data_IF_798601938733
#
_entry.id   IF_798601938733
#
_cell.length_a   1.000
_cell.length_b   1.000
_cell.length_c   1.000
_cell.angle_alpha   90.00
_cell.angle_beta   90.00
_cell.angle_gamma   90.00
#
_symmetry.space_group_name_H-M   'P 1'
#
loop_
_entity.id
_entity.type
_entity.pdbx_description
1 polymer ?
#
# COMPACT_ATOMS: atom_id res chain seq x y z
N UNK A 1 7.60 -70.92 27.97
CA UNK A 1 8.21 -70.48 27.03
C UNK A 1 7.74 -68.62 27.41
N UNK A 2 7.79 -68.26 28.25
CA UNK A 2 8.02 -66.82 28.65
C UNK A 2 8.12 -66.24 29.92
N UNK A 3 8.52 -65.14 29.20
CA UNK A 3 10.11 -64.93 30.48
C UNK A 3 9.61 -64.41 31.70
N UNK A 4 10.12 -63.70 33.04
CA UNK A 4 10.48 -63.59 34.26
C UNK A 4 11.27 -62.48 33.12
N UNK A 5 10.95 -61.03 34.25
CA UNK A 5 11.59 -59.83 34.70
C UNK A 5 11.51 -58.80 35.13
N UNK A 6 12.14 -58.17 36.17
CA UNK A 6 11.24 -57.34 36.91
C UNK A 6 11.39 -55.83 36.94
N UNK A 7 10.80 -54.93 37.29
CA UNK A 7 10.89 -53.42 38.15
C UNK A 7 12.89 -53.34 37.96
N UNK A 8 12.93 -51.97 37.38
CA UNK A 8 14.61 -51.14 38.03
C UNK A 8 14.04 -49.86 37.96
N UNK A 9 14.20 -49.75 39.22
CA UNK A 9 13.98 -48.22 39.49
C UNK A 9 15.32 -47.00 38.91
N UNK A 10 15.30 -46.36 38.61
CA UNK A 10 16.30 -45.07 38.10
C UNK A 10 15.85 -44.15 38.92
N UNK A 11 17.27 -43.75 39.38
CA UNK A 11 17.22 -42.49 40.50
C UNK A 11 17.78 -41.07 39.77
N UNK A 12 17.33 -40.29 40.10
CA UNK A 12 17.46 -39.07 39.75
C UNK A 12 18.88 -38.81 39.42
N UNK A 13 19.38 -37.83 38.77
CA UNK A 13 20.80 -37.14 38.49
C UNK A 13 20.45 -35.36 38.39
N UNK A 14 20.72 -34.71 39.21
CA UNK A 14 19.92 -33.29 39.38
C UNK A 14 21.49 -32.59 38.10
N UNK A 15 20.91 -32.52 37.21
CA UNK A 15 21.58 -31.37 35.80
C UNK A 15 21.39 -30.04 36.57
N UNK A 16 22.42 -28.84 36.50
CA UNK A 16 22.26 -27.46 36.46
C UNK A 16 21.69 -27.55 35.34
N UNK A 17 20.60 -26.19 35.36
CA UNK A 17 20.07 -25.56 34.72
C UNK A 17 20.85 -24.52 34.05
N UNK A 18 21.11 -24.62 32.73
CA UNK A 18 21.83 -23.99 32.02
C UNK A 18 20.64 -22.97 31.68
N UNK A 19 20.45 -21.81 32.30
CA UNK A 19 20.32 -20.17 31.71
C UNK A 19 20.89 -20.22 30.96
N UNK A 20 20.64 -20.43 29.43
CA UNK A 20 20.35 -20.16 28.01
C UNK A 20 19.50 -19.04 28.34
N UNK A 21 19.29 -18.47 28.65
CA UNK A 21 19.08 -17.16 28.47
C UNK A 21 19.66 -16.00 28.04
N UNK A 22 20.23 -16.55 26.91
CA UNK A 22 21.18 -15.40 26.08
C UNK A 22 20.13 -15.13 24.86
N UNK A 23 19.14 -14.07 24.82
CA UNK A 23 18.54 -13.36 23.85
C UNK A 23 19.44 -12.64 23.38
N UNK A 24 20.48 -13.33 22.68
CA UNK A 24 20.85 -12.11 21.52
C UNK A 24 20.29 -11.99 20.75
N UNK A 25 19.54 -11.14 20.51
CA UNK A 25 19.33 -10.38 19.02
C UNK A 25 20.21 -10.63 18.39
N UNK A 26 20.24 -11.62 17.51
CA UNK A 26 21.29 -12.27 16.28
C UNK A 26 21.37 -11.15 15.94
N UNK A 27 22.97 -10.83 15.22
CA UNK A 27 23.34 -9.50 14.38
C UNK A 27 22.56 -10.38 12.99
N UNK A 28 21.88 -9.87 12.60
CA UNK A 28 20.84 -9.87 11.73
C UNK A 28 21.18 -8.95 10.22
N UNK A 29 22.39 -9.63 9.17
CA UNK A 29 22.21 -8.99 8.42
C UNK A 29 21.19 -8.44 7.75
N UNK A 30 20.37 -7.09 7.51
CA UNK A 30 19.27 -6.89 6.95
C UNK A 30 19.81 -6.29 5.67
N UNK A 31 18.95 -6.33 4.77
CA UNK A 31 19.36 -6.28 3.25
C UNK A 31 19.51 -5.15 3.16
N UNK A 32 20.15 -4.63 1.78
CA UNK A 32 20.40 -2.94 1.57
C UNK A 32 20.87 -2.83 0.05
N UNK A 33 19.81 -2.24 -0.34
CA UNK A 33 19.68 -2.09 -2.07
C UNK A 33 19.18 -0.22 -2.38
N UNK A 34 20.36 0.13 -2.73
CA UNK A 34 20.02 1.85 -2.92
C UNK A 34 20.60 2.12 -4.31
N UNK A 35 20.50 1.22 -5.46
CA UNK A 35 20.45 1.24 -6.49
C UNK A 35 19.95 0.01 -7.18
N UNK A 36 19.03 -0.49 -8.24
CA UNK A 36 18.95 -1.00 -8.53
C UNK A 36 18.87 -0.74 -10.47
N UNK A 37 19.23 -1.41 -11.32
CA UNK A 37 19.64 -1.28 -13.03
C UNK A 37 17.70 -1.97 -13.35
N UNK A 38 16.92 -0.91 -14.24
CA UNK A 38 15.83 -1.43 -14.25
C UNK A 38 15.49 -2.73 -15.11
N UNK A 39 14.62 -3.80 -14.71
CA UNK A 39 14.27 -4.60 -15.10
C UNK A 39 13.92 -4.51 -16.36
N UNK A 40 13.27 -5.48 -17.36
CA UNK A 40 12.89 -5.69 -18.41
C UNK A 40 11.00 -5.17 -18.44
N UNK A 41 10.80 -4.16 -18.22
CA UNK A 41 9.66 -3.52 -18.17
C UNK A 41 8.49 -3.78 -19.52
N UNK A 42 9.32 -3.69 -20.75
CA UNK A 42 8.45 -4.18 -22.21
C UNK A 42 8.10 -5.92 -21.95
N UNK A 43 8.45 -6.73 -21.33
CA UNK A 43 7.95 -8.03 -21.17
C UNK A 43 7.16 -8.23 -19.89
N UNK A 44 7.53 -7.32 -18.81
CA UNK A 44 6.48 -7.30 -17.24
C UNK A 44 5.01 -6.63 -17.24
N UNK A 45 5.24 -5.53 -18.70
CA UNK A 45 3.60 -5.09 -18.76
C UNK A 45 3.15 -6.13 -19.87
N UNK A 46 3.04 -7.37 -19.71
CA UNK A 46 2.55 -8.07 -20.54
C UNK A 46 2.08 -9.23 -20.12
N UNK A 47 2.31 -9.16 -18.56
CA UNK A 47 2.10 -10.45 -18.09
C UNK A 47 0.52 -10.13 -17.57
N UNK A 48 0.18 -11.18 -17.27
CA UNK A 48 -0.96 -11.20 -17.05
C UNK A 48 -1.51 -10.39 -15.10
N UNK A 49 -2.80 -9.86 -15.12
CA UNK A 49 -3.01 -9.42 -14.19
C UNK A 49 -3.85 -10.41 -13.09
N UNK A 50 -3.29 -10.17 -12.18
CA UNK A 50 -4.16 -11.02 -10.97
C UNK A 50 -5.16 -11.29 -10.82
N UNK A 51 -6.27 -11.64 -11.11
CA UNK A 51 -8.10 -11.14 -11.18
C UNK A 51 -8.30 -11.73 -9.88
N UNK A 52 -9.24 -10.58 -9.22
CA UNK A 52 -10.01 -11.27 -7.80
C UNK A 52 -10.77 -9.94 -8.05
N UNK A 53 -11.40 -9.87 -7.00
CA UNK A 53 -12.69 -9.12 -6.77
C UNK A 53 -12.48 -6.98 -7.30
N UNK A 54 -13.42 -6.77 -8.52
CA UNK A 54 -13.04 -6.04 -8.62
C UNK A 54 -13.61 -4.66 -8.30
N UNK A 55 -13.82 -3.32 -8.48
CA UNK A 55 -14.16 -2.60 -8.28
C UNK A 55 -15.70 -2.90 -8.75
N UNK A 56 -16.83 -2.72 -7.29
CA UNK A 56 -17.68 -2.87 -7.57
C UNK A 56 -18.87 -1.38 -7.27
N UNK A 57 -19.89 -1.63 -7.71
CA UNK A 57 -20.75 -0.17 -7.56
C UNK A 57 -22.35 -0.75 -7.59
N UNK A 58 -22.62 -0.44 -7.00
CA UNK A 58 -24.01 -0.69 -6.40
C UNK A 58 -24.93 0.58 -5.79
N UNK A 59 -25.99 0.49 -7.14
CA UNK A 59 -26.73 1.86 -7.63
C UNK A 59 -27.64 1.54 -5.95
N UNK A 60 -28.18 3.16 -5.65
CA UNK A 60 -29.62 2.75 -4.86
C UNK A 60 -30.82 2.40 -5.11
N UNK A 61 -31.60 1.49 -4.56
CA UNK A 61 -32.54 1.33 -5.23
C UNK A 61 -34.16 1.71 -4.28
N UNK A 62 -33.82 2.01 -3.35
CA UNK A 62 -34.90 2.21 -2.22
C UNK A 62 -34.68 3.53 -2.61
N UNK A 63 -36.29 4.16 -2.05
CA UNK A 63 -37.07 5.49 -2.04
C UNK A 63 -36.68 5.91 -0.72
N UNK A 64 -35.80 7.16 -1.11
CA UNK A 64 -35.43 8.21 0.12
C UNK A 64 -36.37 8.15 1.23
N UNK A 65 -36.08 7.78 2.44
CA UNK A 65 -36.72 7.91 3.65
C UNK A 65 -36.77 9.29 4.38
N UNK A 66 -37.41 9.66 4.74
CA UNK A 66 -37.70 11.03 5.98
C UNK A 66 -36.61 11.32 7.11
N UNK A 67 -36.09 9.97 7.33
CA UNK A 67 -34.57 9.55 8.09
C UNK A 67 -33.56 9.53 7.14
N UNK A 68 -33.10 9.55 6.07
CA UNK A 68 -32.01 9.72 5.40
C UNK A 68 -31.20 10.46 5.79
N UNK A 69 -31.13 11.45 6.20
CA UNK A 69 -29.77 12.21 6.65
C UNK A 69 -29.41 11.27 8.05
N UNK A 70 -30.06 10.90 8.87
CA UNK A 70 -29.70 10.06 10.33
C UNK A 70 -29.64 9.16 10.14
N UNK A 71 -29.33 8.00 8.86
CA UNK A 71 -29.52 6.81 8.45
C UNK A 71 -28.18 6.83 7.60
N UNK A 72 -27.89 8.03 6.86
CA UNK A 72 -26.53 8.35 6.36
C UNK A 72 -25.89 8.61 7.24
N UNK A 73 -25.62 9.48 8.40
CA UNK A 73 -25.04 9.91 9.17
C UNK A 73 -24.11 8.88 10.08
N UNK A 74 -24.94 8.00 10.55
CA UNK A 74 -24.83 6.88 11.07
C UNK A 74 -23.64 5.90 10.45
N UNK A 75 -23.96 5.78 9.08
CA UNK A 75 -23.04 4.58 8.45
C UNK A 75 -21.56 5.72 7.85
N UNK A 76 -22.10 6.60 8.02
CA UNK A 76 -20.75 8.11 7.83
C UNK A 76 -19.90 7.45 8.73
N UNK A 77 -19.84 7.68 9.74
CA UNK A 77 -19.33 7.46 11.37
C UNK A 77 -19.03 6.07 11.21
N UNK A 78 -19.61 4.86 11.19
CA UNK A 78 -19.38 3.74 11.93
C UNK A 78 -17.98 3.53 10.44
N UNK A 79 -18.04 3.76 9.14
CA UNK A 79 -17.35 3.69 8.14
C UNK A 79 -16.11 4.79 8.86
N UNK A 80 -15.75 5.84 9.14
CA UNK A 80 -14.87 6.71 9.46
C UNK A 80 -14.33 6.05 10.85
N UNK A 81 -14.82 6.00 11.69
CA UNK A 81 -14.60 5.10 13.05
C UNK A 81 -13.31 4.36 13.15
N UNK A 82 -13.43 3.39 11.21
CA UNK A 82 -12.64 1.88 11.12
C UNK A 82 -11.70 2.40 10.07
N UNK A 83 -11.98 3.77 9.61
CA UNK A 83 -10.94 3.93 8.52
C UNK A 83 -11.04 3.99 7.37
N UNK A 84 -12.41 3.13 6.81
CA UNK A 84 -13.27 2.59 5.68
C UNK A 84 -13.84 3.46 4.97
N UNK A 85 -13.73 4.65 5.45
CA UNK A 85 -14.74 6.03 4.57
C UNK A 85 -14.01 6.74 3.47
N UNK A 86 -13.89 6.69 2.25
CA UNK A 86 -13.16 6.53 1.53
C UNK A 86 -13.75 8.13 0.42
N UNK A 87 -14.73 8.16 0.45
CA UNK A 87 -15.53 9.05 -0.31
C UNK A 87 -17.31 9.20 0.55
N UNK A 88 -17.39 10.21 0.23
CA UNK A 88 -19.39 10.92 0.35
C UNK A 88 -19.82 11.38 -0.38
N UNK A 89 -20.81 11.29 -0.89
CA UNK A 89 -21.99 11.98 -1.92
C UNK A 89 -22.95 12.28 -0.96
N UNK A 90 -23.45 13.92 -1.16
CA UNK A 90 -24.35 14.29 -0.27
C UNK A 90 -25.51 15.27 -1.07
N UNK A 91 -26.72 14.90 -0.73
CA UNK A 91 -27.59 15.89 -1.29
C UNK A 91 -27.63 17.58 -1.40
N UNK A 92 -27.76 18.10 -2.32
CA UNK A 92 -27.21 19.22 -2.85
C UNK A 92 -25.95 19.84 -2.73
N UNK A 93 -25.58 20.93 -2.09
CA UNK A 93 -24.03 21.26 -2.08
C UNK A 93 -22.91 21.33 -1.08
N UNK A 94 -23.40 20.62 0.09
CA UNK A 94 -22.48 19.86 1.16
C UNK A 94 -22.98 18.86 2.01
N UNK A 95 -22.21 19.15 3.13
CA UNK A 95 -22.77 18.24 3.82
C UNK A 95 -23.56 17.61 4.74
N UNK A 96 -24.34 19.32 4.78
CA UNK A 96 -25.80 19.53 5.72
C UNK A 96 -26.82 18.68 4.75
N UNK A 97 -26.98 17.99 3.67
CA UNK A 97 -27.82 17.24 3.10
C UNK A 97 -27.78 15.47 3.59
N UNK A 98 -28.65 14.86 2.76
CA UNK A 98 -28.72 13.26 3.03
C UNK A 98 -27.36 12.97 2.29
N UNK A 99 -26.76 11.45 3.02
CA UNK A 99 -25.47 10.97 2.03
C UNK A 99 -26.52 10.27 0.80
N UNK A 100 -26.14 10.41 0.12
CA UNK A 100 -26.36 9.98 -1.72
C UNK A 100 -25.76 9.23 -1.67
N UNK A 101 -24.54 8.81 -1.55
CA UNK A 101 -23.26 7.91 -1.80
C UNK A 101 -22.27 7.76 -1.03
N UNK A 102 -21.78 6.77 -0.31
CA UNK A 102 -20.50 5.73 0.45
C UNK A 102 -19.62 5.66 -0.86
N UNK A 103 -18.08 5.75 -0.52
CA UNK A 103 -16.89 4.63 -1.33
C UNK A 103 -16.44 4.25 0.13
N UNK A 104 -16.39 3.25 -0.32
CA UNK A 104 -16.15 1.60 1.02
C UNK A 104 -14.52 1.18 0.95
N UNK A 105 -13.60 1.46 1.76
CA UNK A 105 -11.75 1.11 1.96
C UNK A 105 -12.26 -0.60 1.99
N UNK A 106 -12.93 -1.18 1.77
CA UNK A 106 -13.24 -2.60 1.60
C UNK A 106 -13.76 -3.41 0.50
N UNK A 107 -13.58 -4.67 0.28
CA UNK A 107 -14.73 -5.67 -0.69
C UNK A 107 -15.96 -5.63 -0.78
N UNK A 108 -16.74 -5.70 -1.14
CA UNK A 108 -18.57 -5.62 -1.40
C UNK A 108 -18.64 -6.87 -0.65
N UNK A 109 -17.48 -8.08 -0.54
CA UNK A 109 -17.80 -9.59 -0.04
C UNK A 109 -17.54 -8.93 1.90
N UNK A 110 -15.87 -8.47 2.05
CA UNK A 110 -15.64 -8.18 3.49
C UNK A 110 -16.98 -7.00 3.82
N UNK A 111 -17.78 -6.32 3.09
CA UNK A 111 -18.62 -5.30 3.64
C UNK A 111 -20.05 -5.92 3.69
N UNK A 112 -20.29 -7.17 3.42
CA UNK A 112 -21.54 -7.69 3.64
C UNK A 112 -21.35 -8.84 4.85
N UNK A 113 -19.64 -9.03 4.62
CA UNK A 113 -19.41 -9.85 6.25
C UNK A 113 -19.53 -9.40 7.16
N UNK A 114 -18.47 -7.84 7.30
CA UNK A 114 -19.04 -7.22 8.33
C UNK A 114 -20.28 -6.98 8.94
N UNK A 115 -21.59 -6.19 7.76
CA UNK A 115 -22.71 -5.86 8.38
C UNK A 115 -22.96 -7.22 8.80
N UNK A 116 -23.33 -7.93 8.33
CA UNK A 116 -23.85 -9.51 8.95
C UNK A 116 -23.38 -9.62 10.28
N UNK A 117 -22.17 -9.65 10.34
CA UNK A 117 -21.34 -10.00 11.96
C UNK A 117 -21.66 -9.25 13.26
N UNK A 118 -22.21 -7.78 12.84
CA UNK A 118 -22.96 -6.53 13.42
C UNK A 118 -24.44 -6.70 13.37
N UNK A 119 -24.49 -7.46 12.76
CA UNK A 119 -26.51 -7.08 12.43
C UNK A 119 -26.80 -5.85 12.64
N UNK A 120 -26.12 -5.11 10.98
CA UNK A 120 -26.74 -4.34 10.49
C UNK A 120 -27.73 -4.34 9.47
N UNK A 121 -28.85 -3.56 9.12
CA UNK A 121 -29.74 -3.41 7.95
C UNK A 121 -28.94 -2.67 7.18
N UNK A 122 -28.25 -2.63 5.68
CA UNK A 122 -27.65 -1.61 4.90
C UNK A 122 -28.69 -1.10 4.14
N UNK A 123 -28.72 0.69 4.30
CA UNK A 123 -30.08 0.87 3.57
C UNK A 123 -29.53 0.86 2.24
N UNK A 124 -30.75 0.37 1.09
CA UNK A 124 -31.24 0.53 -0.22
C UNK A 124 -31.13 2.36 -0.71
N UNK A 125 -31.52 3.11 0.06
CA UNK A 125 -31.71 4.61 -0.57
C UNK A 125 -30.22 5.40 -0.88
N UNK A 126 -28.85 4.68 -0.76
CA UNK A 126 -27.33 5.26 0.01
C UNK A 126 -26.76 4.09 -1.74
N UNK A 127 -26.35 4.72 -2.51
CA UNK A 127 -25.10 3.78 -3.39
C UNK A 127 -23.81 3.85 -2.98
N UNK A 128 -23.40 2.74 -3.24
CA UNK A 128 -22.08 2.32 -2.57
C UNK A 128 -20.78 1.70 -3.61
N UNK A 129 -20.18 2.19 -3.26
CA UNK A 129 -18.39 1.76 -3.87
C UNK A 129 -17.78 0.71 -3.02
N UNK A 130 -17.07 0.20 -3.16
CA UNK A 130 -16.26 -1.05 -3.00
C UNK A 130 -14.96 -1.03 -3.84
N UNK A 131 -13.83 -1.02 -3.40
CA UNK A 131 -13.11 -1.03 -3.94
C UNK A 131 -12.12 -2.71 -3.82
N UNK A 132 -11.17 -2.94 -4.95
CA UNK A 132 -11.02 -4.20 -5.57
C UNK A 132 -10.16 -4.81 -4.29
N UNK A 133 -10.38 -6.59 -4.31
CA UNK A 133 -9.02 -7.37 -3.44
C UNK A 133 -7.75 -6.98 -3.56
N UNK A 134 -7.18 -7.36 -2.48
CA UNK A 134 -5.83 -7.18 -2.03
C UNK A 134 -5.61 -8.65 -2.76
N UNK A 135 -4.50 -9.10 -3.60
CA UNK A 135 -4.64 -10.07 -3.93
C UNK A 135 -3.27 -10.64 -3.97
N UNK A 136 -2.59 -9.41 -3.05
CA UNK A 136 -1.17 -9.67 -2.32
C UNK A 136 -0.53 -9.71 -0.87
N UNK A 137 -0.22 -10.18 -0.61
CA UNK A 137 0.44 -10.09 0.99
C UNK A 137 1.00 -8.69 0.78
N UNK A 138 1.08 -7.82 2.21
CA UNK A 138 2.12 -6.93 2.02
C UNK A 138 3.66 -6.84 1.95
N UNK A 139 4.18 -7.94 2.31
CA UNK A 139 5.36 -8.82 1.98
C UNK A 139 5.20 -9.58 1.49
N UNK A 140 5.81 -10.06 0.44
CA UNK A 140 5.79 -11.90 -0.10
C UNK A 140 7.22 -12.41 1.11
N UNK A 141 6.58 -13.42 1.38
CA UNK A 141 7.74 -14.88 2.23
C UNK A 141 9.37 -14.52 1.59
N UNK A 142 9.42 -14.30 0.73
CA UNK A 142 11.40 -13.94 -0.25
C UNK A 142 11.97 -12.71 0.24
N UNK A 143 10.97 -12.13 0.64
CA UNK A 143 11.00 -10.45 0.66
C UNK A 143 11.81 -10.05 2.40
N UNK A 144 10.55 -10.86 2.80
CA UNK A 144 10.21 -10.58 4.37
C UNK A 144 11.37 -10.46 5.43
N UNK A 145 12.07 -11.68 5.39
CA UNK A 145 13.48 -11.81 6.47
C UNK A 145 14.67 -10.98 6.00
N UNK A 146 14.67 -9.93 4.64
CA UNK A 146 15.82 -8.74 4.59
C UNK A 146 15.06 -7.45 5.11
N UNK A 147 13.88 -7.11 5.52
CA UNK A 147 13.40 -5.88 6.57
C UNK A 147 13.24 -6.11 8.10
N UNK A 148 13.60 -4.97 8.23
CA UNK A 148 12.71 -4.57 10.00
C UNK A 148 12.01 -4.73 9.48
N UNK A 149 11.10 -3.64 9.07
CA UNK A 149 9.71 -3.36 9.32
C UNK A 149 9.34 -2.82 7.55
N UNK A 150 8.23 -3.15 7.42
CA UNK A 150 7.17 -2.59 6.58
C UNK A 150 6.49 -1.22 6.39
N UNK A 151 7.01 -0.24 6.34
CA UNK A 151 6.39 0.76 6.42
C UNK A 151 4.94 1.41 5.36
N UNK A 152 3.58 0.49 6.03
CA UNK A 152 2.55 0.98 4.79
C UNK A 152 1.04 1.51 5.68
N UNK A 153 0.55 1.95 4.95
CA UNK A 153 -1.13 1.98 5.68
C UNK A 153 -1.37 0.91 5.85
N UNK A 154 -2.77 0.80 6.97
CA UNK A 154 -3.35 -0.55 7.10
C UNK A 154 -5.00 0.26 5.93
N UNK A 155 -4.86 1.13 6.14
CA UNK A 155 -6.46 1.77 5.43
C UNK A 155 -5.90 2.27 4.19
N UNK A 156 -7.22 1.65 3.35
CA UNK A 156 -7.11 2.14 1.90
C UNK A 156 -6.45 3.60 1.02
N UNK A 157 -6.31 4.08 0.23
CA UNK A 157 -5.75 4.92 -0.33
C UNK A 157 -7.49 5.44 -0.81
N UNK A 158 -7.23 5.93 -0.39
CA UNK A 158 -9.19 7.13 -0.97
C UNK A 158 -8.62 8.52 -1.61
N UNK A 159 -9.53 9.47 -1.73
CA UNK A 159 -9.17 10.80 -3.20
C UNK A 159 -7.75 11.46 -2.80
N UNK A 160 -6.83 11.37 -3.42
CA UNK A 160 -5.55 11.97 -3.52
C UNK A 160 -5.40 13.17 -4.52
N UNK A 161 -4.52 13.90 -4.11
CA UNK A 161 -3.77 15.11 -4.90
C UNK A 161 -2.88 14.52 -6.00
N UNK A 162 -3.13 14.69 -7.81
CA UNK A 162 -2.52 14.23 -8.26
C UNK A 162 -1.44 14.99 -8.95
N UNK A 163 -0.67 15.95 -8.08
CA UNK A 163 0.63 16.87 -8.71
C UNK A 163 1.74 15.21 -8.98
N UNK A 164 2.46 15.35 -10.12
CA UNK A 164 3.88 14.75 -10.25
C UNK A 164 4.60 14.92 -9.28
N UNK A 165 4.99 13.87 -8.17
CA UNK A 165 6.20 14.23 -7.80
C UNK A 165 7.20 12.98 -8.00
N UNK A 166 8.25 13.19 -7.66
CA UNK A 166 9.65 12.12 -8.46
C UNK A 166 10.43 12.08 -7.24
N UNK A 167 10.96 10.94 -7.32
CA UNK A 167 12.51 10.52 -6.35
C UNK A 167 12.68 9.24 -6.59
N UNK A 168 13.06 8.55 -5.60
CA UNK A 168 13.71 6.96 -5.14
C UNK A 168 13.40 6.79 -4.14
N UNK A 169 13.26 5.54 -3.84
CA UNK A 169 12.88 4.70 -2.23
C UNK A 169 14.39 3.81 -2.22
N UNK A 170 15.07 3.52 -1.41
CA UNK A 170 15.77 2.90 -1.31
C UNK A 170 15.89 1.61 -0.32
N UNK A 171 16.35 0.66 0.17
CA UNK A 171 16.44 -0.19 0.87
C UNK A 171 18.04 -0.15 1.83
N UNK A 172 18.23 0.60 2.98
CA UNK A 172 19.30 0.62 3.76
C UNK A 172 19.25 -0.05 5.23
N UNK A 173 19.82 -1.44 5.38
CA UNK A 173 19.92 -2.11 6.47
C UNK A 173 18.24 -2.37 7.19
N UNK A 174 17.59 -2.80 5.92
CA UNK A 174 15.99 -3.32 6.06
C UNK A 174 15.07 -2.00 6.35
N UNK A 175 15.57 -0.84 6.29
CA UNK A 175 14.45 0.14 6.61
C UNK A 175 14.77 0.94 5.38
N UNK A 176 12.94 1.45 4.68
CA UNK A 176 13.19 2.13 3.55
C UNK A 176 13.40 3.61 3.67
N UNK A 177 14.25 4.53 3.11
CA UNK A 177 14.35 5.36 2.80
C UNK A 177 13.82 6.61 1.13
N UNK A 178 13.36 7.13 1.74
CA UNK A 178 12.99 7.96 0.56
C UNK A 178 13.38 9.37 0.37
N UNK A 179 13.38 9.75 -0.69
CA UNK A 179 14.14 11.35 -1.38
C UNK A 179 12.51 11.43 -2.25
N UNK A 180 12.29 13.05 -2.45
CA UNK A 180 11.51 13.89 -3.16
C UNK A 180 12.25 14.67 -3.97
N UNK A 181 12.29 14.75 -5.52
CA UNK A 181 13.47 15.93 -6.40
C UNK A 181 14.79 14.97 -6.22
N UNK A 182 15.50 15.53 -6.77
CA UNK A 182 17.07 14.83 -6.59
C UNK A 182 17.63 15.36 -5.21
N UNK A 183 18.47 14.16 -5.12
CA UNK A 183 18.99 14.10 -3.87
C UNK A 183 19.34 12.53 -3.02
N UNK A 184 19.63 12.97 -2.19
CA UNK A 184 19.74 11.63 -0.81
C UNK A 184 18.09 11.50 -0.08
N UNK A 185 18.14 10.37 -0.45
CA UNK A 185 17.19 9.41 0.53
C UNK A 185 17.18 9.88 1.86
N UNK A 186 16.91 10.92 2.67
CA UNK A 186 17.01 11.17 3.87
C UNK A 186 16.05 11.30 5.34
N UNK A 187 14.65 10.79 4.03
CA UNK A 187 13.23 11.01 4.60
C UNK A 187 12.75 8.89 4.84
N UNK A 188 12.10 8.70 6.20
CA UNK A 188 11.52 7.32 5.94
C UNK A 188 10.60 7.22 5.10
N UNK A 189 10.41 6.13 4.21
CA UNK A 189 9.39 5.71 3.10
C UNK A 189 8.59 5.32 4.26
N UNK A 190 6.74 5.87 3.51
CA UNK A 190 5.86 5.20 4.23
C UNK A 190 4.56 4.80 3.09
N UNK A 191 3.95 3.92 2.51
CA UNK A 191 3.55 3.01 1.75
C UNK A 191 2.39 3.58 1.77
N UNK A 192 0.94 3.46 0.50
CA UNK A 192 -0.15 3.31 0.58
C UNK A 192 -0.59 1.58 0.73
N UNK A 193 -1.30 1.12 1.21
CA UNK A 193 -1.80 -0.02 1.46
C UNK A 193 -1.88 -1.37 0.07
N UNK A 194 -1.86 -0.41 -1.10
CA UNK A 194 -2.22 -1.18 -2.17
C UNK A 194 -0.20 -1.54 -2.74
N UNK A 195 0.50 -0.97 -2.02
CA UNK A 195 1.76 -1.64 -2.17
C UNK A 195 2.49 -2.29 -1.52
N UNK A 196 2.71 -3.15 -1.73
CA UNK A 196 3.40 -4.46 -1.39
C UNK A 196 5.27 -4.72 -2.08
N UNK A 197 5.97 -5.22 -0.97
CA UNK A 197 7.12 -5.73 -1.04
C UNK A 197 7.20 -7.22 -1.54
N UNK A 198 8.12 -7.59 -2.82
CA UNK A 198 8.80 -8.92 -3.30
C UNK A 198 9.74 -8.64 -3.38
N UNK A 199 10.59 -9.75 -4.56
CA UNK A 199 11.81 -9.57 -4.98
C UNK A 199 11.90 -10.31 -6.27
N UNK A 200 12.22 -10.06 -7.65
CA UNK A 200 12.07 -10.59 -8.53
C UNK A 200 13.30 -11.45 -8.80
N UNK A 201 13.23 -12.79 -10.03
CA UNK A 201 13.74 -13.50 -10.63
C UNK A 201 15.21 -13.38 -9.85
N UNK A 202 15.65 -11.87 -10.46
CA UNK A 202 16.94 -11.56 -10.30
C UNK A 202 17.57 -11.39 -8.38
N UNK A 203 16.68 -11.38 -8.27
CA UNK A 203 16.94 -11.10 -6.05
C UNK A 203 16.83 -9.76 -5.96
N UNK A 204 16.11 -8.68 -6.75
CA UNK A 204 16.10 -7.18 -6.42
C UNK A 204 14.82 -7.14 -5.84
N UNK A 205 14.75 -6.65 -5.01
CA UNK A 205 13.60 -5.59 -4.26
C UNK A 205 13.01 -4.68 -5.33
N UNK A 206 11.35 -5.30 -5.02
CA UNK A 206 10.12 -4.47 -5.90
C UNK A 206 9.53 -4.46 -5.45
N UNK A 207 8.87 -3.34 -5.37
CA UNK A 207 7.56 -2.64 -5.11
C UNK A 207 6.46 -3.31 -6.32
N UNK A 208 5.32 -3.44 -6.12
CA UNK A 208 4.24 -4.54 -6.84
C UNK A 208 3.15 -3.65 -6.07
N UNK A 209 1.61 -3.63 -7.03
CA UNK A 209 0.86 -3.48 -7.04
C UNK A 209 -0.31 -4.77 -6.41
N UNK A 210 -0.51 -4.28 -5.00
CA UNK A 210 -1.18 -5.91 -4.59
C UNK A 210 -2.50 -6.08 -5.15
N UNK A 211 -3.15 -4.93 -5.40
CA UNK A 211 -4.32 -5.65 -6.60
C UNK A 211 -4.58 -5.76 -8.29
N UNK A 212 -3.18 -5.52 -8.24
CA UNK A 212 -2.91 -5.85 -9.82
C UNK A 212 -2.01 -7.31 -9.97
N UNK A 213 -1.05 -7.19 -9.01
CA UNK A 213 0.41 -7.98 -8.95
C UNK A 213 1.17 -7.68 -10.13
N UNK A 214 1.00 -6.01 -10.62
CA UNK A 214 2.27 -5.79 -11.60
C UNK A 214 3.69 -5.37 -10.62
N UNK A 215 4.92 -4.95 -11.23
CA UNK A 215 5.77 -5.02 -10.77
C UNK A 215 5.76 -3.37 -11.26
N UNK A 216 5.92 -2.36 -10.04
CA UNK A 216 5.85 -1.03 -10.14
C UNK A 216 7.18 -0.30 -10.03
N UNK A 217 8.40 -1.02 -9.29
CA UNK A 217 9.47 -0.40 -9.24
C UNK A 217 10.28 -1.08 -8.65
N UNK A 218 12.20 -1.77 -8.76
CA UNK A 218 12.91 -2.18 -8.32
C UNK A 218 13.35 -1.28 -7.28
N UNK A 219 13.40 -1.24 -6.08
CA UNK A 219 14.20 -0.13 -4.77
C UNK A 219 15.30 0.38 -5.61
N UNK A 220 15.50 1.84 -5.09
CA UNK A 220 16.88 2.52 -5.95
C UNK A 220 16.93 2.90 -7.29
N UNK A 221 15.75 2.43 -8.11
CA UNK A 221 15.34 3.12 -9.34
C UNK A 221 14.96 4.48 -9.20
N UNK A 222 14.84 5.20 -9.98
CA UNK A 222 14.16 6.80 -10.29
C UNK A 222 12.21 6.75 -10.40
N UNK A 223 11.56 6.93 -9.40
CA UNK A 223 10.52 6.63 -9.50
C UNK A 223 9.75 7.94 -9.46
N UNK A 224 8.19 7.97 -9.76
CA UNK A 224 7.33 9.38 -9.73
C UNK A 224 5.86 8.54 -8.97
N UNK A 225 5.26 9.10 -8.48
CA UNK A 225 4.14 9.18 -7.51
C UNK A 225 3.05 10.35 -7.61
N UNK A 226 1.61 10.07 -7.44
CA UNK A 226 1.03 11.73 -7.49
C UNK A 226 0.98 11.92 -6.00
N UNK A 227 0.90 13.51 -5.46
CA UNK A 227 1.17 14.24 -4.62
C UNK A 227 0.53 15.43 -4.23
N UNK A 228 0.64 16.21 -3.03
CA UNK A 228 0.87 15.70 -1.99
C UNK A 228 0.18 14.23 -1.58
N UNK A 229 0.88 13.10 -1.40
CA UNK A 229 -0.22 11.71 -0.74
C UNK A 229 -0.60 11.85 0.49
N UNK A 230 -1.65 11.24 0.56
CA UNK A 230 -1.72 11.18 2.26
C UNK A 230 -2.22 9.51 2.44
N UNK A 231 -1.74 9.01 3.74
CA UNK A 231 -1.73 8.04 4.02
C UNK A 231 -2.43 7.78 5.23
N UNK A 232 -2.74 6.89 6.07
CA UNK A 232 -3.01 6.71 7.84
C UNK A 232 -2.09 6.15 8.22
N UNK A 233 -1.75 6.68 8.99
CA UNK A 233 -0.48 6.55 9.76
C UNK A 233 -0.94 6.05 11.39
N UNK A 234 -1.10 4.97 11.56
CA UNK A 234 -1.62 4.41 13.18
C UNK A 234 -0.68 4.82 14.03
N UNK A 235 -0.48 5.09 15.63
CA UNK A 235 0.50 5.25 16.09
C UNK A 235 1.19 4.15 16.34
N UNK A 236 1.04 3.06 16.60
CA UNK A 236 1.77 2.22 16.63
C UNK A 236 2.64 2.18 15.28
N UNK A 237 1.99 1.93 13.85
CA UNK A 237 2.79 1.82 12.84
C UNK A 237 3.99 2.87 12.99
N UNK A 238 3.88 4.43 13.56
CA UNK A 238 4.26 5.25 13.81
C UNK A 238 6.12 4.53 14.62
N UNK A 239 5.35 4.51 15.83
CA UNK A 239 5.83 3.99 16.95
C UNK A 239 7.19 2.77 15.98
N UNK A 240 6.66 2.09 15.13
CA UNK A 240 7.35 0.44 15.20
C UNK A 240 8.44 0.98 14.16
N UNK A 241 7.99 1.69 13.05
CA UNK A 241 9.11 2.68 12.10
C UNK A 241 9.90 3.26 13.01
N UNK A 242 9.54 4.04 13.79
CA UNK A 242 10.87 5.08 14.37
C UNK A 242 11.81 3.94 15.00
N UNK A 243 11.02 3.36 16.11
CA UNK A 243 11.96 2.23 16.55
C UNK A 243 13.13 1.38 15.92
N UNK A 244 12.46 1.00 14.50
CA UNK A 244 13.46 -0.07 13.94
C UNK A 244 14.12 0.75 12.94
N UNK A 245 14.01 2.15 12.90
CA UNK A 245 14.62 3.05 11.47
C UNK A 245 15.00 4.20 11.90
N UNK A 246 14.86 4.93 13.40
CA UNK A 246 15.16 5.47 13.84
C UNK A 246 14.27 6.97 13.54
N UNK A 247 14.27 8.52 13.88
CA UNK A 247 13.81 9.62 14.16
C UNK A 247 13.65 10.26 12.87
N UNK A 248 14.08 9.71 11.86
CA UNK A 248 14.24 10.91 10.20
C UNK A 248 12.46 11.01 10.06
N UNK A 249 12.48 12.47 9.14
CA UNK A 249 11.26 12.71 8.68
C UNK A 249 10.38 11.36 8.18
N UNK A 250 9.08 11.48 7.83
CA UNK A 250 8.30 10.27 7.19
C UNK A 250 7.92 10.79 6.33
N UNK A 251 8.28 10.37 4.52
CA UNK A 251 7.65 10.98 3.89
C UNK A 251 6.57 9.57 3.07
N UNK A 252 5.48 9.91 2.78
CA UNK A 252 4.61 9.06 2.63
C UNK A 252 4.78 9.03 0.58
N UNK A 253 5.41 8.14 0.23
CA UNK A 253 5.43 7.42 -0.94
C UNK A 253 4.29 6.67 -1.36
N UNK A 254 3.06 6.97 -2.27
CA UNK A 254 1.97 6.93 -2.65
C UNK A 254 1.88 5.48 -3.45
N UNK A 255 1.34 5.48 -4.29
CA UNK A 255 1.67 4.81 -5.56
C UNK A 255 2.71 4.69 -6.67
N UNK A 256 4.20 4.20 -6.14
CA UNK A 256 5.22 5.01 -7.08
C UNK A 256 5.42 4.24 -8.11
N UNK A 257 5.69 4.77 -9.25
CA UNK A 257 6.19 4.07 -10.32
C UNK A 257 7.53 4.13 -10.86
N UNK A 258 8.20 3.19 -11.45
CA UNK A 258 9.80 3.44 -11.97
C UNK A 258 9.51 4.36 -13.01
N UNK A 259 10.13 5.33 -13.35
CA UNK A 259 10.14 6.45 -14.48
C UNK A 259 10.51 5.78 -16.00
N UNK A 260 11.74 4.19 -15.76
CA UNK A 260 11.83 3.68 -17.06
C UNK A 260 10.20 2.68 -17.65
N UNK A 261 10.07 2.37 -16.50
CA UNK A 261 8.12 1.66 -16.38
C UNK A 261 7.51 2.44 -17.19
N UNK A 262 7.14 3.87 -17.06
CA UNK A 262 6.61 4.54 -17.45
C UNK A 262 6.97 5.01 -19.24
N UNK A 263 8.03 5.35 -19.29
CA UNK A 263 8.37 5.53 -20.87
C UNK A 263 8.54 4.38 -21.44
N UNK A 264 8.34 3.14 -20.83
CA UNK A 264 8.27 1.77 -21.75
C UNK A 264 6.82 1.70 -22.45
N UNK A 265 5.55 2.29 -21.53
CA UNK A 265 4.49 2.57 -22.07
C UNK A 265 4.48 3.69 -22.85
N UNK A 266 5.35 4.97 -22.74
CA UNK A 266 5.25 6.12 -23.48
C UNK A 266 6.67 6.16 -24.06
N UNK A 267 7.07 5.43 -25.22
CA UNK A 267 8.40 5.88 -25.77
C UNK A 267 8.83 6.79 -26.08
N UNK A 268 7.79 7.78 -26.88
CA UNK A 268 7.75 9.42 -27.85
C UNK A 268 8.17 10.42 -26.28
N UNK A 269 7.95 9.96 -25.37
CA UNK A 269 8.52 10.94 -23.87
C UNK A 269 10.28 10.85 -23.87
N UNK A 270 10.93 9.69 -24.47
CA UNK A 270 12.20 9.95 -24.36
C UNK A 270 13.28 10.96 -24.56
N UNK A 271 12.03 11.28 -25.93
CA UNK A 271 12.38 12.63 -26.90
C UNK A 271 11.66 13.08 -27.46
N UNK A 272 11.18 14.07 -26.29
CA UNK A 272 9.87 14.84 -26.74
C UNK A 272 10.40 15.73 -27.97
N UNK A 273 9.39 15.92 -29.17
CA UNK A 273 9.16 16.13 -30.26
C UNK A 273 9.07 17.72 -30.06
N UNK A 274 9.85 18.81 -29.69
CA UNK A 274 9.04 20.37 -29.88
C UNK A 274 7.98 20.57 -30.40
N UNK A 275 6.68 20.80 -30.16
CA UNK A 275 5.33 21.30 -30.91
C UNK A 275 5.62 22.49 -31.97
N UNK A 276 5.25 21.91 -33.09
CA UNK A 276 5.14 23.37 -34.28
C UNK A 276 4.49 24.70 -33.17
N UNK A 277 5.33 25.54 -33.45
CA UNK A 277 4.83 26.86 -32.93
C UNK A 277 3.53 27.00 -33.58
N UNK A 278 2.85 27.86 -32.55
CA UNK A 278 0.95 28.01 -32.58
C UNK A 278 1.16 29.19 -34.27
N UNK A 279 0.46 28.73 -35.23
CA UNK A 279 0.29 29.56 -36.22
C UNK A 279 0.14 31.03 -36.15
N UNK A 280 1.24 31.93 -36.90
CA UNK A 280 1.76 33.11 -36.46
C UNK A 280 2.56 33.59 -35.58
N UNK A 281 3.30 33.01 -35.04
CA UNK A 281 4.56 33.17 -34.30
C UNK A 281 5.98 33.23 -34.41
N UNK A 282 5.60 33.82 -35.87
CA UNK A 282 6.78 34.03 -37.07
C UNK A 282 7.36 35.54 -37.54
N UNK A 283 6.65 36.38 -36.93
CA UNK A 283 6.35 37.57 -37.60
C UNK A 283 6.86 38.90 -36.84
N UNK A 284 8.37 38.76 -35.82
CA UNK A 284 8.10 39.85 -35.09
C UNK A 284 9.61 40.02 -34.56
N UNK A 285 10.75 39.76 -35.26
CA UNK A 285 12.09 40.05 -35.14
C UNK A 285 13.22 40.95 -35.85
N UNK A 286 12.10 41.73 -36.54
CA UNK A 286 13.68 43.30 -37.38
C UNK A 286 12.92 43.83 -37.58
N UNK A 287 13.35 45.22 -36.49
CA UNK A 287 12.66 46.35 -36.59
C UNK A 287 13.72 47.06 -35.67
#
# INVERSE_FOLDING_TARGET
MRYLLPLAVILGACAPAQDDSSTATADRDYATQVEAPAPDYASLTKQARIEGEGYVRRDATGPIPPSAKAVGQTWFERLEAENLLLGAGFEGKGPGGAVTHLDVGMTESEFRSWTTQNGWDVPTHISWSFVPAMNLPEVSEAASEGIRVWPASSARTGAQNEALLAGRVELRDGCFWATEGEGEADKLAFFHAEIGLDRDSEGYYILVDRVGGQTRARLGEAMSWGGPPSAYISPQAEQNLRASCGEAPILVVGSPESSERFLTNYPHLRNPVVPPPPPGAGEGADS
#
